data_IF_426951345208
#
_entry.id   IF_426951345208
#
_cell.length_a   1.000
_cell.length_b   1.000
_cell.length_c   1.000
_cell.angle_alpha   90.00
_cell.angle_beta   90.00
_cell.angle_gamma   90.00
#
_symmetry.space_group_name_H-M   'P 1'
#
loop_
_entity.id
_entity.type
_entity.pdbx_description
1 polymer ?
2 polymer ?
3 non-polymer ?
4 non-polymer ?
5 water ?
#
# COMPACT_ATOMS: atom_id res chain seq x y z
N UNK A 26 -23.24 -4.76 9.65
CA UNK A 26 -23.81 -5.71 8.65
C UNK A 26 -24.01 -5.00 7.31
N UNK A 27 -23.02 -5.11 6.41
CA UNK A 27 -22.79 -4.10 5.34
C UNK A 27 -22.45 -4.79 4.02
N UNK A 28 -22.14 -3.94 3.05
CA UNK A 28 -21.70 -4.24 1.68
C UNK A 28 -20.86 -5.52 1.61
N UNK A 29 -21.19 -6.43 0.69
CA UNK A 29 -20.51 -7.74 0.59
C UNK A 29 -19.08 -7.58 0.08
N UNK A 30 -18.79 -6.63 -0.82
CA UNK A 30 -17.39 -6.47 -1.33
C UNK A 30 -16.54 -6.04 -0.15
N UNK A 31 -17.05 -5.17 0.69
CA UNK A 31 -16.26 -4.77 1.90
C UNK A 31 -15.97 -5.99 2.79
N UNK A 32 -17.01 -6.76 3.09
CA UNK A 32 -16.91 -8.03 3.86
C UNK A 32 -15.80 -8.89 3.28
N UNK A 33 -15.81 -9.07 1.98
CA UNK A 33 -14.87 -9.95 1.31
C UNK A 33 -13.44 -9.41 1.44
N UNK A 34 -13.25 -8.11 1.14
CA UNK A 34 -11.89 -7.51 1.28
C UNK A 34 -11.40 -7.67 2.73
N UNK A 35 -12.28 -7.61 3.72
CA UNK A 35 -11.87 -7.76 5.14
C UNK A 35 -11.32 -9.19 5.32
N UNK A 36 -12.05 -10.19 4.85
CA UNK A 36 -11.58 -11.59 5.12
C UNK A 36 -10.40 -11.87 4.19
N UNK A 37 -10.21 -11.14 3.10
CA UNK A 37 -9.05 -11.29 2.19
C UNK A 37 -7.80 -10.61 2.74
N UNK A 38 -7.92 -9.79 3.78
CA UNK A 38 -6.78 -8.96 4.27
C UNK A 38 -5.69 -9.93 4.75
N UNK A 39 -4.45 -9.84 4.24
CA UNK A 39 -3.40 -10.76 4.68
C UNK A 39 -2.96 -10.58 6.15
N UNK A 40 -2.41 -11.65 6.70
CA UNK A 40 -1.83 -11.70 8.07
C UNK A 40 -0.58 -10.82 8.09
N UNK A 41 -0.27 -10.27 9.26
CA UNK A 41 0.91 -9.37 9.42
C UNK A 41 2.17 -10.19 9.13
N UNK A 42 3.22 -9.57 8.60
CA UNK A 42 4.55 -10.25 8.56
C UNK A 42 5.54 -9.46 9.43
N UNK A 43 6.52 -10.16 9.97
CA UNK A 43 7.55 -9.52 10.83
C UNK A 43 8.72 -9.08 9.94
N UNK A 44 9.34 -8.00 10.36
CA UNK A 44 10.55 -7.45 9.71
C UNK A 44 11.76 -8.38 9.96
N UNK A 45 11.88 -8.94 11.18
CA UNK A 45 13.01 -9.82 11.59
C UNK A 45 14.36 -9.22 11.15
N UNK A 46 14.72 -8.01 11.65
CA UNK A 46 16.05 -7.44 11.41
C UNK A 46 17.12 -8.42 11.96
N UNK A 47 18.13 -8.70 11.17
CA UNK A 47 19.21 -9.69 11.46
C UNK A 47 19.91 -9.28 12.75
N UNK A 48 19.77 -10.07 13.85
CA UNK A 48 20.30 -9.67 15.16
C UNK A 48 21.83 -9.84 15.23
N UNK A 49 22.46 -10.34 14.18
CA UNK A 49 23.93 -10.51 14.13
C UNK A 49 24.54 -9.31 13.40
N UNK A 50 23.72 -8.41 12.86
CA UNK A 50 24.22 -7.26 12.05
C UNK A 50 24.17 -6.01 12.91
N UNK A 51 25.24 -5.19 12.93
CA UNK A 51 25.22 -3.99 13.76
C UNK A 51 24.21 -2.96 13.20
N UNK A 52 23.57 -2.20 14.07
CA UNK A 52 22.57 -1.17 13.71
C UNK A 52 23.28 -0.09 12.90
N UNK A 53 22.77 0.22 11.71
CA UNK A 53 23.31 1.23 10.78
C UNK A 53 22.17 1.67 9.86
N UNK A 54 22.40 2.75 9.10
CA UNK A 54 21.51 3.19 8.02
C UNK A 54 21.32 2.02 7.05
N UNK A 55 22.39 1.30 6.71
CA UNK A 55 22.34 0.24 5.67
C UNK A 55 21.49 -0.93 6.19
N UNK A 56 21.64 -1.26 7.47
CA UNK A 56 20.83 -2.33 8.11
C UNK A 56 19.33 -1.94 8.09
N UNK A 57 18.97 -0.76 8.55
CA UNK A 57 17.58 -0.25 8.52
C UNK A 57 17.02 -0.34 7.10
N UNK A 58 17.69 0.23 6.09
CA UNK A 58 17.17 0.19 4.70
C UNK A 58 17.14 -1.24 4.15
N UNK A 59 18.12 -2.06 4.50
CA UNK A 59 18.14 -3.45 4.04
C UNK A 59 16.91 -4.17 4.62
N UNK A 60 16.64 -3.91 5.89
CA UNK A 60 15.50 -4.50 6.65
C UNK A 60 14.19 -4.06 5.99
N UNK A 61 14.01 -2.78 5.73
CA UNK A 61 12.79 -2.21 5.09
C UNK A 61 12.62 -2.72 3.65
N UNK A 62 13.68 -2.80 2.85
CA UNK A 62 13.56 -3.32 1.46
C UNK A 62 13.24 -4.81 1.48
N UNK A 63 13.84 -5.60 2.39
CA UNK A 63 13.51 -7.03 2.53
C UNK A 63 12.03 -7.16 2.93
N UNK A 64 11.58 -6.36 3.89
CA UNK A 64 10.17 -6.43 4.34
C UNK A 64 9.24 -6.08 3.18
N UNK A 65 9.55 -5.00 2.44
CA UNK A 65 8.80 -4.63 1.22
C UNK A 65 8.79 -5.77 0.18
N UNK A 66 9.92 -6.43 -0.08
CA UNK A 66 9.98 -7.55 -1.05
C UNK A 66 8.97 -8.60 -0.60
N UNK A 67 8.95 -8.93 0.68
CA UNK A 67 8.08 -10.02 1.20
C UNK A 67 6.62 -9.56 1.17
N UNK A 68 6.35 -8.30 1.50
CA UNK A 68 4.97 -7.78 1.52
C UNK A 68 4.43 -7.72 0.06
N UNK A 69 5.26 -7.46 -0.94
CA UNK A 69 4.81 -7.44 -2.35
C UNK A 69 4.26 -8.80 -2.77
N UNK A 70 4.85 -9.90 -2.29
CA UNK A 70 4.34 -11.27 -2.58
C UNK A 70 2.93 -11.38 -2.04
N UNK A 71 2.71 -10.91 -0.80
CA UNK A 71 1.43 -10.99 -0.07
C UNK A 71 0.42 -10.11 -0.84
N UNK A 72 0.87 -8.94 -1.28
CA UNK A 72 0.00 -7.98 -2.03
C UNK A 72 -0.48 -8.60 -3.35
N UNK A 73 0.39 -9.26 -4.09
CA UNK A 73 0.01 -9.91 -5.37
C UNK A 73 -1.08 -10.93 -5.09
N UNK A 74 -0.93 -11.72 -4.03
CA UNK A 74 -1.93 -12.70 -3.60
C UNK A 74 -3.26 -12.07 -3.23
N UNK A 75 -3.22 -11.01 -2.44
CA UNK A 75 -4.42 -10.25 -2.03
C UNK A 75 -5.19 -9.73 -3.27
N UNK A 76 -4.49 -9.19 -4.26
CA UNK A 76 -5.08 -8.50 -5.43
C UNK A 76 -5.98 -9.51 -6.13
N UNK A 77 -5.58 -10.78 -6.13
CA UNK A 77 -6.39 -11.86 -6.78
C UNK A 77 -7.74 -12.07 -6.10
N UNK A 78 -7.92 -11.67 -4.84
CA UNK A 78 -9.22 -11.77 -4.11
C UNK A 78 -10.08 -10.57 -4.43
N UNK A 79 -9.51 -9.51 -5.00
CA UNK A 79 -10.32 -8.31 -5.29
C UNK A 79 -11.30 -8.65 -6.40
N UNK A 80 -12.62 -8.58 -6.12
CA UNK A 80 -13.60 -8.99 -7.12
C UNK A 80 -13.40 -8.32 -8.47
N UNK A 81 -13.18 -9.14 -9.50
CA UNK A 81 -12.99 -8.76 -10.90
C UNK A 81 -11.54 -8.57 -11.29
N UNK A 82 -10.59 -8.47 -10.35
CA UNK A 82 -9.18 -8.17 -10.71
C UNK A 82 -8.63 -9.29 -11.61
N UNK A 83 -8.92 -10.53 -11.24
CA UNK A 83 -8.43 -11.76 -11.90
C UNK A 83 -8.96 -11.92 -13.33
N UNK A 84 -10.01 -11.19 -13.71
CA UNK A 84 -10.63 -11.22 -15.07
C UNK A 84 -9.90 -10.24 -15.99
N UNK A 85 -9.07 -9.36 -15.45
CA UNK A 85 -8.27 -8.48 -16.32
C UNK A 85 -7.22 -9.34 -16.99
N UNK A 86 -6.66 -8.86 -18.09
CA UNK A 86 -5.47 -9.49 -18.72
C UNK A 86 -4.33 -9.46 -17.72
N UNK A 87 -3.42 -10.43 -17.87
CA UNK A 87 -2.20 -10.49 -17.06
C UNK A 87 -1.43 -9.18 -17.20
N UNK A 88 -1.38 -8.58 -18.39
CA UNK A 88 -0.69 -7.30 -18.65
C UNK A 88 -1.31 -6.18 -17.79
N UNK A 89 -2.63 -6.11 -17.75
CA UNK A 89 -3.39 -5.09 -16.99
C UNK A 89 -3.24 -5.35 -15.49
N UNK A 90 -3.24 -6.61 -15.04
CA UNK A 90 -2.99 -6.98 -13.63
C UNK A 90 -1.62 -6.45 -13.21
N UNK A 91 -0.61 -6.67 -14.03
CA UNK A 91 0.77 -6.22 -13.76
C UNK A 91 0.80 -4.71 -13.78
N UNK A 92 0.17 -4.07 -14.76
CA UNK A 92 0.17 -2.59 -14.91
C UNK A 92 -0.39 -1.94 -13.62
N UNK A 93 -1.51 -2.41 -13.09
CA UNK A 93 -2.14 -1.84 -11.88
C UNK A 93 -1.17 -2.02 -10.69
N UNK A 94 -0.61 -3.21 -10.53
CA UNK A 94 0.30 -3.46 -9.38
C UNK A 94 1.59 -2.67 -9.52
N UNK A 95 2.15 -2.52 -10.73
CA UNK A 95 3.40 -1.75 -10.93
C UNK A 95 3.17 -0.28 -10.58
N UNK A 96 1.95 0.23 -10.78
CA UNK A 96 1.64 1.64 -10.48
C UNK A 96 1.33 1.85 -8.98
N UNK A 97 0.67 0.93 -8.34
CA UNK A 97 0.04 1.17 -7.01
C UNK A 97 0.81 0.53 -5.84
N UNK A 98 1.85 -0.25 -6.09
CA UNK A 98 2.41 -1.14 -5.04
C UNK A 98 2.87 -0.30 -3.84
N UNK A 99 3.46 0.87 -4.07
CA UNK A 99 4.04 1.64 -2.94
C UNK A 99 2.90 2.27 -2.16
N UNK A 100 1.86 2.76 -2.85
CA UNK A 100 0.65 3.26 -2.15
C UNK A 100 0.11 2.16 -1.26
N UNK A 101 0.03 0.92 -1.73
CA UNK A 101 -0.53 -0.17 -0.88
C UNK A 101 0.41 -0.42 0.36
N UNK A 102 1.70 -0.41 0.16
CA UNK A 102 2.66 -0.61 1.29
C UNK A 102 2.46 0.52 2.29
N UNK A 103 2.36 1.75 1.79
CA UNK A 103 2.21 2.94 2.68
C UNK A 103 0.91 2.84 3.49
N UNK A 104 -0.20 2.51 2.86
CA UNK A 104 -1.49 2.38 3.56
C UNK A 104 -1.40 1.35 4.68
N UNK A 105 -0.66 0.24 4.49
CA UNK A 105 -0.48 -0.76 5.57
C UNK A 105 0.25 -0.14 6.78
N UNK A 106 1.33 0.58 6.53
CA UNK A 106 2.10 1.25 7.62
C UNK A 106 1.14 2.23 8.31
N UNK A 107 0.44 3.05 7.52
CA UNK A 107 -0.52 4.03 8.06
C UNK A 107 -1.53 3.34 8.97
N UNK A 108 -2.19 2.29 8.52
CA UNK A 108 -3.24 1.62 9.31
C UNK A 108 -2.65 1.09 10.63
N UNK A 109 -1.51 0.43 10.58
CA UNK A 109 -0.86 -0.17 11.78
C UNK A 109 -0.48 0.92 12.78
N UNK A 110 -0.32 2.17 12.31
CA UNK A 110 0.25 3.28 13.09
C UNK A 110 -0.84 4.14 13.77
N UNK A 111 -2.13 3.86 13.55
CA UNK A 111 -3.24 4.76 13.94
C UNK A 111 -3.37 4.83 15.48
N UNK A 112 -3.00 3.80 16.20
CA UNK A 112 -3.10 3.80 17.69
C UNK A 112 -1.80 4.34 18.31
N UNK A 113 -0.80 4.70 17.51
CA UNK A 113 0.49 5.26 18.00
C UNK A 113 0.49 6.78 17.83
N UNK A 114 1.45 7.43 18.48
CA UNK A 114 1.72 8.89 18.35
C UNK A 114 3.15 9.06 17.91
N UNK A 115 3.34 9.59 16.70
CA UNK A 115 4.65 9.99 16.14
C UNK A 115 5.56 8.78 15.93
N UNK A 116 4.99 7.61 15.69
CA UNK A 116 5.75 6.38 15.41
C UNK A 116 5.06 5.68 14.25
N UNK A 117 5.86 5.03 13.42
CA UNK A 117 5.40 4.26 12.23
C UNK A 117 5.66 2.78 12.50
N UNK A 118 4.60 2.01 12.50
CA UNK A 118 4.64 0.55 12.70
C UNK A 118 4.85 -0.06 11.32
N UNK A 119 6.09 -0.20 10.87
CA UNK A 119 6.40 -0.93 9.63
C UNK A 119 6.01 -2.41 9.84
N UNK A 120 6.27 -2.91 11.05
CA UNK A 120 5.89 -4.27 11.48
C UNK A 120 5.83 -4.24 13.00
N UNK A 121 5.23 -5.27 13.59
CA UNK A 121 5.10 -5.32 15.08
C UNK A 121 6.49 -5.29 15.70
N UNK A 122 7.52 -5.79 15.01
CA UNK A 122 8.93 -5.84 15.52
C UNK A 122 9.76 -4.73 14.86
N UNK A 123 9.15 -3.70 14.27
CA UNK A 123 9.93 -2.65 13.58
C UNK A 123 9.13 -1.35 13.59
N UNK A 124 9.20 -0.66 14.72
CA UNK A 124 8.45 0.60 14.96
C UNK A 124 9.45 1.75 14.95
N UNK A 125 9.28 2.69 14.04
CA UNK A 125 10.30 3.73 13.80
C UNK A 125 9.81 5.02 14.42
N UNK A 126 10.57 5.56 15.38
CA UNK A 126 10.34 6.95 15.86
C UNK A 126 11.26 7.89 15.06
N UNK A 127 11.19 9.17 15.36
CA UNK A 127 12.05 10.25 14.78
C UNK A 127 13.53 9.85 14.83
N UNK A 128 14.01 9.41 15.98
CA UNK A 128 15.44 9.05 16.18
C UNK A 128 15.83 8.04 15.12
N UNK A 129 15.07 6.93 15.03
CA UNK A 129 15.36 5.84 14.07
C UNK A 129 15.19 6.39 12.66
N UNK A 130 14.18 7.25 12.41
CA UNK A 130 13.99 7.80 11.05
C UNK A 130 15.25 8.60 10.63
N UNK A 131 15.77 9.46 11.51
CA UNK A 131 17.01 10.25 11.22
C UNK A 131 18.16 9.31 10.91
N UNK A 132 18.36 8.30 11.75
CA UNK A 132 19.44 7.30 11.56
C UNK A 132 19.30 6.60 10.21
N UNK A 133 18.07 6.38 9.70
CA UNK A 133 17.85 5.68 8.41
C UNK A 133 17.93 6.66 7.22
N UNK A 134 17.91 7.97 7.49
CA UNK A 134 17.85 9.05 6.48
C UNK A 134 16.46 9.16 5.89
N UNK A 135 15.44 8.82 6.67
CA UNK A 135 14.03 8.65 6.23
C UNK A 135 13.17 9.71 6.90
N UNK A 136 13.76 10.74 7.50
CA UNK A 136 13.00 11.68 8.36
C UNK A 136 11.89 12.35 7.56
N UNK A 137 12.20 12.78 6.35
CA UNK A 137 11.27 13.52 5.46
C UNK A 137 10.16 12.60 4.97
N UNK A 138 10.52 11.44 4.42
CA UNK A 138 9.52 10.43 3.97
C UNK A 138 8.62 10.05 5.16
N UNK A 139 9.19 9.74 6.33
CA UNK A 139 8.42 9.30 7.52
C UNK A 139 7.54 10.44 8.04
N UNK A 140 7.96 11.70 7.89
CA UNK A 140 7.07 12.84 8.30
C UNK A 140 5.87 12.90 7.35
N UNK A 141 6.04 12.67 6.06
CA UNK A 141 4.90 12.68 5.11
C UNK A 141 3.96 11.51 5.45
N UNK A 142 4.51 10.35 5.79
CA UNK A 142 3.67 9.17 6.12
C UNK A 142 2.89 9.52 7.40
N UNK A 143 3.52 10.21 8.34
CA UNK A 143 2.84 10.60 9.60
C UNK A 143 1.72 11.60 9.33
N UNK A 144 1.86 12.49 8.36
CA UNK A 144 0.75 13.40 7.99
C UNK A 144 -0.48 12.56 7.57
N UNK A 145 -0.29 11.46 6.84
CA UNK A 145 -1.40 10.59 6.41
C UNK A 145 -2.03 9.97 7.65
N UNK A 146 -1.20 9.50 8.56
CA UNK A 146 -1.65 8.87 9.84
C UNK A 146 -2.53 9.86 10.57
N UNK A 147 -2.08 11.11 10.71
CA UNK A 147 -2.82 12.11 11.54
C UNK A 147 -4.16 12.46 10.88
N UNK A 148 -4.21 12.49 9.57
CA UNK A 148 -5.50 12.73 8.89
C UNK A 148 -6.49 11.58 9.16
N UNK A 149 -6.07 10.33 8.96
CA UNK A 149 -6.96 9.15 9.14
C UNK A 149 -7.32 9.04 10.62
N UNK A 150 -6.41 9.39 11.54
CA UNK A 150 -6.75 9.38 12.99
C UNK A 150 -7.89 10.37 13.25
N UNK A 151 -7.81 11.57 12.70
CA UNK A 151 -8.87 12.60 12.89
C UNK A 151 -10.19 12.16 12.25
N UNK A 152 -10.16 11.33 11.22
CA UNK A 152 -11.42 10.82 10.59
C UNK A 152 -11.89 9.51 11.26
N UNK A 153 -11.09 8.98 12.18
CA UNK A 153 -11.33 7.68 12.84
C UNK A 153 -11.52 6.60 11.78
N UNK A 154 -10.56 6.48 10.86
CA UNK A 154 -10.57 5.45 9.78
C UNK A 154 -10.84 4.08 10.37
N UNK A 155 -11.78 3.34 9.81
CA UNK A 155 -12.12 1.95 10.23
C UNK A 155 -11.44 0.93 9.32
N UNK A 156 -11.25 -0.31 9.79
CA UNK A 156 -10.58 -1.34 8.97
C UNK A 156 -11.35 -1.52 7.65
N UNK A 157 -12.67 -1.44 7.70
CA UNK A 157 -13.59 -1.59 6.53
C UNK A 157 -13.20 -0.56 5.43
N UNK A 158 -12.92 0.67 5.86
CA UNK A 158 -12.60 1.81 4.98
C UNK A 158 -11.18 1.59 4.48
N UNK A 159 -10.27 1.20 5.37
CA UNK A 159 -8.87 0.95 5.01
C UNK A 159 -8.84 -0.07 3.85
N UNK A 160 -9.51 -1.22 3.98
CA UNK A 160 -9.33 -2.27 2.92
C UNK A 160 -9.97 -1.78 1.63
N UNK A 161 -11.05 -1.04 1.73
CA UNK A 161 -11.75 -0.54 0.53
C UNK A 161 -10.87 0.49 -0.19
N UNK A 162 -10.22 1.37 0.57
CA UNK A 162 -9.34 2.42 -0.02
C UNK A 162 -8.13 1.76 -0.63
N UNK A 163 -7.59 0.69 -0.02
CA UNK A 163 -6.45 -0.04 -0.60
C UNK A 163 -6.81 -0.55 -2.00
N UNK A 164 -7.97 -1.14 -2.13
CA UNK A 164 -8.43 -1.71 -3.41
C UNK A 164 -8.65 -0.60 -4.44
N UNK A 165 -9.25 0.51 -3.98
CA UNK A 165 -9.51 1.68 -4.85
C UNK A 165 -8.19 2.28 -5.31
N UNK A 166 -7.21 2.36 -4.43
CA UNK A 166 -5.88 2.88 -4.84
C UNK A 166 -5.28 1.98 -5.94
N UNK A 167 -5.45 0.68 -5.86
CA UNK A 167 -4.94 -0.24 -6.92
C UNK A 167 -5.68 0.03 -8.23
N UNK A 168 -7.00 0.13 -8.17
CA UNK A 168 -7.85 0.26 -9.37
C UNK A 168 -7.67 1.64 -9.99
N UNK A 169 -7.40 2.65 -9.15
CA UNK A 169 -7.30 4.07 -9.60
C UNK A 169 -5.84 4.48 -9.78
N UNK A 170 -4.95 3.59 -10.23
CA UNK A 170 -3.49 3.87 -10.09
C UNK A 170 -2.89 4.65 -11.27
N UNK A 171 -3.66 4.98 -12.31
CA UNK A 171 -3.29 5.93 -13.40
C UNK A 171 -2.13 5.40 -14.24
N UNK A 172 -1.99 4.08 -14.36
CA UNK A 172 -1.04 3.49 -15.32
C UNK A 172 -1.26 4.06 -16.73
N UNK A 173 -0.20 4.37 -17.46
CA UNK A 173 -0.27 4.79 -18.87
C UNK A 173 -0.37 3.56 -19.79
N UNK A 174 -0.43 2.33 -19.26
CA UNK A 174 -0.18 1.10 -20.03
C UNK A 174 -1.39 0.16 -20.07
N UNK A 175 -2.59 0.59 -19.69
CA UNK A 175 -3.79 -0.30 -19.61
C UNK A 175 -4.25 -0.67 -21.03
N UNK A 176 -4.66 -1.93 -21.22
CA UNK A 176 -5.20 -2.48 -22.49
C UNK A 176 -6.71 -2.31 -22.50
N UNK A 177 -7.40 -2.73 -21.42
CA UNK A 177 -8.88 -2.65 -21.36
C UNK A 177 -9.28 -1.54 -20.39
N UNK A 178 -9.29 -0.31 -20.91
CA UNK A 178 -9.62 0.91 -20.11
C UNK A 178 -11.01 0.70 -19.51
N UNK A 179 -11.96 0.17 -20.28
CA UNK A 179 -13.36 0.00 -19.80
C UNK A 179 -13.38 -1.00 -18.63
N UNK A 180 -12.64 -2.10 -18.72
CA UNK A 180 -12.62 -3.13 -17.67
C UNK A 180 -12.02 -2.52 -16.37
N UNK A 181 -10.98 -1.72 -16.49
CA UNK A 181 -10.37 -1.08 -15.27
C UNK A 181 -11.35 -0.04 -14.72
N UNK A 182 -11.97 0.77 -15.57
CA UNK A 182 -13.02 1.72 -15.11
C UNK A 182 -14.11 0.93 -14.35
N UNK A 183 -14.48 -0.26 -14.88
CA UNK A 183 -15.55 -1.06 -14.25
C UNK A 183 -15.09 -1.51 -12.86
N UNK A 184 -13.85 -1.96 -12.74
CA UNK A 184 -13.31 -2.33 -11.40
C UNK A 184 -13.35 -1.10 -10.45
N UNK A 185 -12.89 0.05 -10.93
CA UNK A 185 -12.92 1.33 -10.15
C UNK A 185 -14.35 1.54 -9.66
N UNK A 186 -15.33 1.30 -10.54
CA UNK A 186 -16.75 1.63 -10.26
C UNK A 186 -17.30 0.71 -9.18
N UNK A 187 -17.04 -0.58 -9.30
CA UNK A 187 -17.45 -1.61 -8.33
C UNK A 187 -16.94 -1.27 -6.93
N UNK A 188 -15.69 -0.88 -6.82
CA UNK A 188 -15.07 -0.63 -5.49
C UNK A 188 -15.54 0.72 -4.92
N UNK A 189 -15.67 1.73 -5.78
CA UNK A 189 -16.24 3.04 -5.40
C UNK A 189 -17.69 2.85 -4.91
N UNK A 190 -18.47 2.07 -5.64
CA UNK A 190 -19.87 1.73 -5.23
C UNK A 190 -19.85 1.05 -3.88
N UNK A 191 -18.89 0.18 -3.61
CA UNK A 191 -18.78 -0.51 -2.31
C UNK A 191 -18.53 0.53 -1.24
N UNK A 192 -17.62 1.46 -1.50
CA UNK A 192 -17.29 2.48 -0.49
C UNK A 192 -18.53 3.33 -0.24
N UNK A 193 -19.20 3.77 -1.29
CA UNK A 193 -20.40 4.63 -1.11
C UNK A 193 -21.49 3.87 -0.33
N UNK A 194 -21.74 2.60 -0.64
CA UNK A 194 -22.77 1.77 0.06
C UNK A 194 -22.40 1.62 1.53
N UNK A 195 -21.13 1.33 1.82
CA UNK A 195 -20.70 1.18 3.20
C UNK A 195 -20.91 2.46 3.99
N UNK A 196 -20.51 3.60 3.45
CA UNK A 196 -20.66 4.87 4.19
C UNK A 196 -22.13 5.26 4.35
N UNK A 197 -22.96 4.96 3.37
CA UNK A 197 -24.41 5.29 3.39
C UNK A 197 -25.07 4.50 4.51
N UNK A 198 -24.71 3.21 4.62
CA UNK A 198 -25.17 2.27 5.66
C UNK A 198 -24.60 2.58 7.03
N UNK A 199 -23.29 2.82 7.14
CA UNK A 199 -22.60 2.86 8.44
C UNK A 199 -22.44 4.27 8.97
N UNK A 200 -22.51 5.30 8.11
CA UNK A 200 -22.09 6.68 8.47
C UNK A 200 -23.14 7.65 7.94
N UNK A 201 -24.40 7.38 8.30
CA UNK A 201 -25.57 8.23 7.96
C UNK A 201 -25.34 9.66 8.43
N UNK A 202 -24.65 9.83 9.55
CA UNK A 202 -24.38 11.15 10.17
C UNK A 202 -23.48 12.02 9.26
N UNK A 203 -22.71 11.43 8.33
CA UNK A 203 -21.83 12.25 7.45
C UNK A 203 -22.05 11.81 6.02
N UNK A 204 -22.97 12.46 5.27
CA UNK A 204 -23.27 12.05 3.91
C UNK A 204 -22.07 12.34 2.98
N UNK A 205 -21.01 12.97 3.46
CA UNK A 205 -19.83 13.29 2.59
C UNK A 205 -18.65 12.41 2.98
N UNK A 206 -18.85 11.39 3.81
CA UNK A 206 -17.70 10.62 4.34
C UNK A 206 -16.98 9.87 3.19
N UNK A 207 -17.70 9.31 2.23
CA UNK A 207 -17.08 8.53 1.13
C UNK A 207 -16.18 9.48 0.33
N UNK A 208 -16.67 10.66 -0.02
CA UNK A 208 -15.85 11.68 -0.70
C UNK A 208 -14.68 12.14 0.14
N UNK A 209 -14.84 12.30 1.44
CA UNK A 209 -13.71 12.69 2.32
C UNK A 209 -12.63 11.61 2.27
N UNK A 210 -13.04 10.35 2.28
CA UNK A 210 -12.06 9.25 2.14
C UNK A 210 -11.35 9.34 0.78
N UNK A 211 -12.06 9.56 -0.30
CA UNK A 211 -11.46 9.68 -1.67
C UNK A 211 -10.50 10.88 -1.69
N UNK A 212 -10.82 11.94 -0.96
CA UNK A 212 -9.97 13.15 -0.91
C UNK A 212 -8.70 12.93 -0.10
N UNK A 213 -8.49 11.77 0.54
CA UNK A 213 -7.19 11.40 1.16
C UNK A 213 -6.24 10.84 0.09
N UNK A 214 -6.72 10.44 -1.08
CA UNK A 214 -5.87 9.70 -2.05
C UNK A 214 -4.78 10.57 -2.65
N UNK A 215 -4.95 11.89 -2.86
CA UNK A 215 -3.88 12.72 -3.40
C UNK A 215 -2.64 12.73 -2.49
N UNK A 216 -2.82 12.80 -1.18
CA UNK A 216 -1.64 12.82 -0.29
C UNK A 216 -1.00 11.45 -0.32
N UNK A 217 -1.81 10.38 -0.40
CA UNK A 217 -1.26 9.00 -0.54
C UNK A 217 -0.38 8.93 -1.80
N UNK A 218 -0.85 9.48 -2.92
CA UNK A 218 -0.13 9.44 -4.22
C UNK A 218 1.18 10.21 -4.08
N UNK A 219 1.11 11.40 -3.52
CA UNK A 219 2.27 12.29 -3.29
C UNK A 219 3.33 11.56 -2.46
N UNK A 220 2.91 10.89 -1.39
CA UNK A 220 3.82 10.21 -0.45
C UNK A 220 4.44 9.01 -1.16
N UNK A 221 3.67 8.28 -1.97
CA UNK A 221 4.18 7.14 -2.76
C UNK A 221 5.28 7.59 -3.72
N UNK A 222 5.07 8.70 -4.45
CA UNK A 222 6.07 9.32 -5.36
C UNK A 222 7.37 9.60 -4.59
N UNK A 223 7.29 10.23 -3.43
CA UNK A 223 8.46 10.58 -2.60
C UNK A 223 9.15 9.27 -2.17
N UNK A 224 8.40 8.24 -1.79
CA UNK A 224 8.98 6.98 -1.29
C UNK A 224 9.70 6.25 -2.44
N UNK A 225 9.10 6.19 -3.61
CA UNK A 225 9.67 5.46 -4.76
C UNK A 225 10.92 6.22 -5.21
N UNK A 226 10.88 7.54 -5.26
CA UNK A 226 12.04 8.38 -5.65
C UNK A 226 13.20 8.05 -4.68
N UNK A 227 12.93 8.12 -3.39
CA UNK A 227 13.90 7.86 -2.30
C UNK A 227 14.54 6.47 -2.45
N UNK A 228 13.74 5.40 -2.59
CA UNK A 228 14.25 4.02 -2.73
C UNK A 228 14.94 3.84 -4.08
N UNK A 229 14.52 4.54 -5.13
CA UNK A 229 15.22 4.49 -6.44
C UNK A 229 16.65 5.02 -6.28
N UNK A 230 16.81 6.12 -5.54
CA UNK A 230 18.10 6.80 -5.23
C UNK A 230 18.99 5.82 -4.45
N UNK A 231 18.40 5.08 -3.51
CA UNK A 231 19.13 4.10 -2.69
C UNK A 231 19.63 2.98 -3.62
N UNK A 232 18.80 2.49 -4.56
CA UNK A 232 19.14 1.43 -5.54
C UNK A 232 20.35 1.86 -6.36
N UNK A 233 20.34 3.08 -6.91
CA UNK A 233 21.45 3.65 -7.72
C UNK A 233 22.73 3.81 -6.89
N UNK A 234 22.62 4.23 -5.62
CA UNK A 234 23.77 4.50 -4.72
C UNK A 234 24.48 3.17 -4.39
N UNK A 235 23.85 2.02 -4.63
CA UNK A 235 24.46 0.69 -4.79
C UNK A 235 24.85 0.01 -3.47
N UNK A 236 24.64 0.64 -2.31
CA UNK A 236 25.11 0.15 -0.97
C UNK A 236 24.11 -0.78 -0.26
N UNK A 237 22.82 -0.77 -0.64
CA UNK A 237 21.78 -1.57 0.05
C UNK A 237 21.38 -2.72 -0.86
N UNK A 238 21.56 -4.00 -0.45
CA UNK A 238 21.13 -5.12 -1.29
C UNK A 238 19.60 -5.15 -1.32
N UNK A 239 19.02 -5.56 -2.42
CA UNK A 239 17.56 -5.58 -2.63
C UNK A 239 17.18 -6.83 -3.40
N UNK A 240 16.01 -7.40 -3.12
CA UNK A 240 15.57 -8.68 -3.71
C UNK A 240 15.00 -8.41 -5.09
N UNK A 241 14.80 -9.47 -5.87
CA UNK A 241 14.46 -9.40 -7.30
C UNK A 241 13.10 -8.67 -7.45
N UNK A 242 12.10 -9.04 -6.65
CA UNK A 242 10.71 -8.54 -6.85
C UNK A 242 10.67 -7.05 -6.53
N UNK A 243 11.29 -6.62 -5.43
CA UNK A 243 11.38 -5.19 -5.04
C UNK A 243 12.05 -4.40 -6.16
N UNK A 244 13.19 -4.88 -6.68
CA UNK A 244 13.95 -4.17 -7.74
C UNK A 244 13.10 -4.06 -9.01
N UNK A 245 12.34 -5.10 -9.36
CA UNK A 245 11.48 -5.15 -10.57
C UNK A 245 10.34 -4.13 -10.43
N UNK A 246 9.69 -4.09 -9.28
CA UNK A 246 8.64 -3.06 -8.99
C UNK A 246 9.25 -1.66 -8.99
N UNK A 247 10.45 -1.48 -8.45
CA UNK A 247 11.14 -0.17 -8.53
C UNK A 247 11.48 0.17 -9.99
N UNK A 248 11.94 -0.80 -10.79
CA UNK A 248 12.33 -0.54 -12.22
C UNK A 248 11.09 -0.10 -13.01
N UNK A 249 9.90 -0.56 -12.65
CA UNK A 249 8.68 -0.36 -13.47
C UNK A 249 8.17 1.09 -13.38
N UNK A 250 8.75 1.93 -12.52
CA UNK A 250 8.28 3.31 -12.25
C UNK A 250 9.02 4.31 -13.12
N UNK B 2 12.09 -12.89 -18.21
CA UNK B 2 10.64 -12.58 -18.00
C UNK B 2 10.39 -12.29 -16.50
N UNK B 3 9.28 -11.62 -16.17
CA UNK B 3 9.06 -10.94 -14.86
C UNK B 3 8.59 -11.92 -13.77
N UNK B 4 9.12 -11.78 -12.56
CA UNK B 4 8.68 -12.51 -11.35
C UNK B 4 7.24 -12.07 -10.98
N UNK B 5 6.89 -10.83 -11.30
CA UNK B 5 5.50 -10.32 -11.07
C UNK B 5 4.50 -11.20 -11.84
N UNK B 6 4.74 -11.38 -13.14
CA UNK B 6 3.94 -12.27 -14.02
C UNK B 6 3.93 -13.68 -13.41
N UNK B 7 5.10 -14.22 -13.10
CA UNK B 7 5.21 -15.57 -12.52
C UNK B 7 4.25 -15.68 -11.35
N UNK B 8 4.34 -14.75 -10.39
CA UNK B 8 3.51 -14.77 -9.15
C UNK B 8 2.04 -14.52 -9.48
N UNK B 9 1.72 -13.71 -10.50
CA UNK B 9 0.30 -13.54 -10.93
C UNK B 9 -0.27 -14.84 -11.54
N UNK B 10 0.52 -15.62 -12.27
CA UNK B 10 0.10 -16.95 -12.82
C UNK B 10 0.08 -18.05 -11.74
N UNK B 11 0.95 -17.99 -10.72
CA UNK B 11 1.15 -19.03 -9.68
C UNK B 11 -0.17 -19.43 -8.99
N UNK B 12 -0.21 -20.65 -8.44
CA UNK B 12 -1.26 -21.23 -7.55
C UNK B 12 -2.58 -20.44 -7.67
X LIG C 1 6.74 -2.35 4.37
X LIG C 1 8.34 3.68 1.88
X LIG C 1 7.46 3.05 2.53
X LIG C 1 6.33 3.65 2.98
X LIG C 1 7.69 1.74 2.84
X LIG C 1 6.65 0.98 3.33
X LIG C 1 6.85 -0.29 3.68
X LIG C 1 6.02 -1.23 4.18
X LIG C 1 8.01 -2.12 3.98
X LIG C 1 8.10 -0.85 3.55
X LIG C 1 9.15 -0.16 3.09
X LIG C 1 8.99 1.16 2.72
X LIG D 1 5.48 -14.68 8.94
X LIG D 1 6.81 -14.15 8.48
X LIG D 1 6.98 -14.03 6.97
X LIG D 1 5.12 -14.05 10.18
X LIG D 1 6.89 -12.88 9.07
X LIG E 1 2.84 -6.11 6.82
X LIG E 1 3.63 -5.52 7.92
X LIG E 1 3.17 -6.01 9.28
X LIG E 1 2.42 -7.42 7.16
X LIG E 1 4.97 -5.82 7.62
X LIG F 1 21.97 -4.57 -5.09
X LIG F 1 21.70 -3.35 -5.94
X LIG F 1 21.03 -3.70 -7.24
X LIG F 1 20.83 -5.42 -5.05
X LIG F 1 20.90 -2.45 -5.18
X LIG G 1 -14.12 -5.58 -12.53
X LIG G 1 -13.94 -6.36 -13.81
X LIG G 1 -14.61 -5.69 -14.96
X LIG G 1 -15.38 -5.86 -11.90
X LIG G 1 -12.55 -6.45 -14.11
X LIG H 1 -8.45 -13.62 -17.82
X LIG H 1 -7.98 -13.26 -19.21
X LIG H 1 -8.77 -12.15 -19.85
X LIG H 1 -7.37 -14.11 -17.03
X LIG H 1 -6.59 -12.91 -19.12
X LIG I 1 -4.75 -5.43 12.41
X LIG I 1 -6.01 -5.55 13.24
X LIG I 1 -6.71 -4.23 13.42
X LIG I 1 -3.89 -6.55 12.64
X LIG I 1 -6.87 -6.46 12.60
#
# INVERSE_FOLDING_TARGET
MGSSHHHHHHSSGLVPRGSHMPAKKPYNKIVSHLLVAEPEKIYAMPDPTVPDSDIKALTTLCDLADRELVVIIGWAKHIPGFSTLSLADQMSLLQSAWMEILILGVVYRSLSFEDELVYADDYIMDEDQSKLAGLLDLNNAILQLVKKYKSMKLEKEEFVTLKAIALANSDSMHIEDVEAVQKLQDVLHEALQDYEAGQHMEDPRRAGKMLMTLPLLRQTSTKAVQHFYNIKLEGKVPMHKLFLEMLEAKV
NNSLLLHLLKSQTIP
A1EF8 C8 O1 N2 O2 C6 C3 C1 N1 C5 C2 C4 C7
PGR C1 C2 C3 O1 O2
PGR C1 C2 C3 O1 O2
PGR C1 C2 C3 O1 O2
PGR C1 C2 C3 O1 O2
PGR C1 C2 C3 O1 O2
PGR C1 C2 C3 O1 O2
#
